data_IF_841989340686
#
_entry.id   IF_841989340686
#
_cell.length_a   1.000
_cell.length_b   1.000
_cell.length_c   1.000
_cell.angle_alpha   90.00
_cell.angle_beta   90.00
_cell.angle_gamma   90.00
#
_symmetry.space_group_name_H-M   'P 1'
#
loop_
_entity.id
_entity.type
_entity.pdbx_description
1 polymer ?
#
# COMPACT_ATOMS: atom_id res chain seq x y z
N UNK A 1 -1.43 -11.65 -3.83
CA UNK A 1 -2.96 -12.25 -3.47
C UNK A 1 -3.31 -13.33 -4.27
N UNK A 2 -3.79 -13.35 -5.46
CA UNK A 2 -4.01 -14.27 -6.33
C UNK A 2 -4.14 -15.85 -6.04
N UNK A 3 -1.86 -15.68 -6.18
CA UNK A 3 -1.56 -17.16 -5.72
C UNK A 3 -1.58 -17.80 -5.04
N UNK A 4 -1.63 -16.75 -3.46
CA UNK A 4 -2.06 -17.35 -1.97
C UNK A 4 -3.23 -17.54 -1.91
N UNK A 5 -4.65 -16.95 -2.38
CA UNK A 5 -6.03 -18.14 -2.64
C UNK A 5 -6.00 -19.08 -3.05
N UNK A 6 -5.09 -19.30 -4.54
CA UNK A 6 -5.17 -20.60 -4.96
C UNK A 6 -4.51 -21.66 -4.11
N UNK A 7 -3.08 -21.16 -3.94
CA UNK A 7 -2.66 -22.23 -3.12
C UNK A 7 -3.27 -23.20 -1.98
N UNK A 8 -4.31 -21.86 -0.95
CA UNK A 8 -5.23 -22.25 -0.02
C UNK A 8 -6.33 -23.07 0.04
N UNK A 9 -6.81 -22.51 -1.17
CA UNK A 9 -8.28 -23.56 -1.37
C UNK A 9 -7.73 -24.84 -2.45
N UNK A 10 -6.49 -25.25 -3.22
CA UNK A 10 -6.17 -26.12 -3.23
C UNK A 10 -5.98 -26.90 -2.29
N UNK A 11 -5.46 -26.66 -1.02
CA UNK A 11 -4.91 -27.57 -0.17
C UNK A 11 -6.67 -27.62 0.83
N UNK A 12 -7.90 -26.71 0.52
CA UNK A 12 -8.67 -27.62 1.21
C UNK A 12 -9.65 -28.66 0.47
N UNK A 13 -9.12 -28.63 -0.68
CA UNK A 13 -10.16 -29.52 -1.64
C UNK A 13 -11.46 -28.53 -2.42
N UNK A 14 -10.99 -26.90 -2.82
CA UNK A 14 -11.91 -26.08 -2.60
C UNK A 14 -11.41 -25.74 -4.41
N UNK A 15 -12.82 -26.22 -5.08
CA UNK A 15 -12.77 -25.13 -6.25
C UNK A 15 -12.92 -23.82 -6.43
N UNK A 16 -11.38 -22.99 -7.23
CA UNK A 16 -11.74 -21.67 -8.07
C UNK A 16 -12.71 -21.64 -9.47
N UNK A 17 -14.03 -21.16 -9.23
CA UNK A 17 -14.99 -21.21 -10.34
C UNK A 17 -14.28 -20.17 -11.31
N UNK A 18 -14.02 -18.83 -11.06
CA UNK A 18 -13.66 -17.82 -11.85
C UNK A 18 -12.86 -16.83 -10.69
N UNK A 19 -12.54 -16.01 -11.95
CA UNK A 19 -11.44 -14.61 -11.16
C UNK A 19 -11.74 -13.43 -12.37
N UNK A 20 -11.95 -12.76 -11.57
CA UNK A 20 -12.81 -11.16 -12.43
C UNK A 20 -11.74 -10.23 -11.96
N UNK A 21 -11.27 -9.74 -12.51
CA UNK A 21 -9.82 -8.61 -12.40
C UNK A 21 -10.85 -7.29 -13.43
N UNK A 22 -11.33 -6.44 -11.73
CA UNK A 22 -11.74 -4.67 -12.61
C UNK A 22 -10.67 -4.23 -12.66
N UNK A 23 -10.12 -3.49 -13.95
CA UNK A 23 -9.65 -2.67 -14.23
C UNK A 23 -10.66 -1.41 -14.32
N UNK A 24 -10.79 -0.75 -13.61
CA UNK A 24 -11.79 0.52 -14.11
C UNK A 24 -12.11 1.22 -12.37
N UNK A 25 -13.66 1.59 -13.04
CA UNK A 25 -14.53 2.73 -12.41
C UNK A 25 -15.40 1.25 -11.61
N UNK A 26 -15.63 2.30 -10.32
CA UNK A 26 -16.61 1.09 -9.69
C UNK A 26 -18.01 0.80 -9.85
N UNK A 27 -18.69 1.35 -11.00
CA UNK A 27 -19.28 0.37 -11.61
C UNK A 27 -19.05 -0.93 -12.67
N UNK A 28 -18.06 -0.88 -12.87
CA UNK A 28 -17.48 -2.73 -13.26
C UNK A 28 -16.96 -2.97 -12.49
N UNK A 29 -16.72 -3.26 -11.09
CA UNK A 29 -16.51 -3.87 -9.81
C UNK A 29 -17.77 -3.86 -9.42
N UNK A 30 -18.73 -3.24 -9.54
CA UNK A 30 -20.76 -4.30 -9.12
C UNK A 30 -21.24 -4.84 -10.25
N UNK A 31 -20.74 -4.60 -11.49
CA UNK A 31 -20.97 -5.49 -12.46
C UNK A 31 -20.71 -6.62 -12.11
N UNK A 32 -19.13 -6.70 -12.02
CA UNK A 32 -18.43 -8.16 -11.66
C UNK A 32 -18.78 -8.52 -10.48
N UNK A 33 -19.48 -8.16 -9.30
CA UNK A 33 -19.84 -8.71 -8.40
C UNK A 33 -21.34 -9.16 -8.89
N UNK A 34 -22.02 -8.82 -9.40
CA UNK A 34 -23.32 -8.68 -9.68
C UNK A 34 -22.97 -10.44 -10.63
N UNK A 35 -22.44 -10.56 -11.53
CA UNK A 35 -21.71 -12.19 -12.65
C UNK A 35 -21.37 -13.12 -11.74
N UNK A 36 -20.37 -12.47 -10.80
CA UNK A 36 -19.99 -13.75 -9.96
C UNK A 36 -21.09 -14.25 -9.05
N UNK A 37 -21.67 -13.61 -8.80
CA UNK A 37 -23.14 -13.99 -7.56
C UNK A 37 -24.49 -15.06 -8.18
N UNK A 38 -24.20 -14.67 -9.97
CA UNK A 38 -25.21 -15.62 -10.72
C UNK A 38 -24.66 -16.73 -11.11
N UNK A 39 -23.21 -17.18 -10.41
CA UNK A 39 -23.05 -18.58 -10.44
C UNK A 39 -23.07 -19.53 -9.53
N UNK A 40 -23.67 -18.29 -8.31
CA UNK A 40 -24.42 -19.27 -7.16
C UNK A 40 -23.55 -19.52 -6.37
N UNK A 41 -21.98 -19.25 -6.05
CA UNK A 41 -20.64 -19.97 -5.09
C UNK A 41 -21.40 -19.87 -4.26
N UNK A 42 -20.40 -20.75 -3.31
CA UNK A 42 -20.87 -20.73 -1.82
C UNK A 42 -19.78 -19.69 -0.80
N UNK A 43 -18.97 -18.72 -1.41
CA UNK A 43 -18.20 -17.56 -1.45
C UNK A 43 -17.29 -16.62 -2.29
N UNK A 44 -17.22 -15.61 -1.97
CA UNK A 44 -17.13 -14.73 -2.67
C UNK A 44 -15.48 -13.94 -2.39
N UNK A 45 -14.59 -13.70 -2.55
CA UNK A 45 -13.66 -13.06 -2.16
C UNK A 45 -13.80 -11.84 -3.10
N UNK A 46 -13.65 -10.73 -2.47
CA UNK A 46 -13.48 -9.19 -2.72
C UNK A 46 -12.45 -8.51 -2.48
N UNK A 47 -11.66 -8.35 -3.10
CA UNK A 47 -10.31 -7.38 -3.31
C UNK A 47 -10.51 -5.68 -3.08
N UNK A 48 -10.88 -4.93 -2.71
CA UNK A 48 -11.41 -3.59 -2.66
C UNK A 48 -11.28 -2.89 -2.18
N UNK A 49 -10.77 -1.75 -2.26
CA UNK A 49 -11.11 0.09 -1.48
C UNK A 49 -12.16 0.61 -1.77
N UNK A 50 -12.64 0.10 -2.81
CA UNK A 50 -13.88 1.01 -2.83
C UNK A 50 -15.24 0.50 -2.01
N UNK A 51 -15.20 0.39 -0.57
CA UNK A 51 -16.13 -0.30 -0.01
C UNK A 51 -17.68 0.69 0.33
N UNK A 52 -17.61 1.77 0.41
CA UNK A 52 -18.18 2.73 0.45
C UNK A 52 -19.16 2.74 -0.79
N UNK A 53 -18.89 2.48 -2.10
CA UNK A 53 -19.42 2.45 -3.47
C UNK A 53 -19.65 1.74 -3.86
N UNK A 54 -19.28 0.38 -3.01
CA UNK A 54 -19.84 -1.06 -3.39
C UNK A 54 -20.67 -1.30 -2.07
N UNK A 55 -21.44 -0.49 -0.97
CA UNK A 55 -22.20 -0.87 0.10
C UNK A 55 -23.39 -1.78 0.12
N UNK A 56 -23.96 -1.12 -0.96
CA UNK A 56 -25.19 -1.31 -1.48
C UNK A 56 -25.14 -2.98 -2.05
N UNK A 57 -24.15 -3.06 -2.92
CA UNK A 57 -24.12 -4.37 -3.41
C UNK A 57 -23.45 -5.55 -2.43
N UNK A 58 -22.96 -5.09 -1.16
CA UNK A 58 -22.17 -6.21 -0.87
C UNK A 58 -23.15 -6.31 0.42
N UNK A 59 -24.06 -5.36 0.98
CA UNK A 59 -25.36 -5.87 1.55
C UNK A 59 -26.39 -6.55 0.68
N UNK A 60 -26.43 -6.25 -1.08
CA UNK A 60 -27.57 -7.74 -1.25
C UNK A 60 -26.80 -8.89 -1.32
N UNK A 61 -25.17 -8.93 -1.60
CA UNK A 61 -25.04 -10.56 -1.51
C UNK A 61 -25.09 -11.20 -0.08
N UNK A 62 -25.11 -10.43 0.56
CA UNK A 62 -25.43 -10.99 2.03
C UNK A 62 -26.37 -11.35 2.53
N UNK A 63 -27.62 -11.15 1.48
CA UNK A 63 -29.13 -11.35 1.77
C UNK A 63 -29.06 -12.75 1.12
N UNK A 64 -28.33 -13.09 0.06
CA UNK A 64 -28.16 -14.23 -0.39
C UNK A 64 -27.02 -15.33 0.11
N UNK A 65 -27.12 -16.40 0.01
CA UNK A 65 -26.35 -17.68 0.68
C UNK A 65 -25.05 -17.11 0.43
N UNK A 66 -24.38 -16.68 -0.61
CA UNK A 66 -23.33 -17.03 -0.47
C UNK A 66 -22.52 -15.41 0.15
N UNK A 67 -21.27 -16.53 0.65
CA UNK A 67 -20.16 -15.67 1.78
C UNK A 67 -19.24 -14.76 1.40
N UNK A 68 -19.13 -13.26 1.73
CA UNK A 68 -18.82 -12.60 1.45
C UNK A 68 -17.14 -12.44 1.99
N UNK A 69 -16.10 -12.79 1.71
CA UNK A 69 -14.92 -12.78 2.43
C UNK A 69 -14.14 -11.35 1.58
N UNK A 70 -13.94 -10.14 2.49
CA UNK A 70 -13.19 -9.14 2.15
C UNK A 70 -11.69 -9.42 2.17
N UNK A 71 -10.98 -9.09 1.31
CA UNK A 71 -9.33 -7.89 1.23
C UNK A 71 -9.60 -6.35 0.93
N UNK A 72 -8.88 -6.21 2.06
CA UNK A 72 -9.39 -4.63 2.62
C UNK A 72 -8.14 -3.70 2.76
N UNK A 73 -7.58 -2.67 2.82
CA UNK A 73 -6.50 -1.77 3.81
C UNK A 73 -7.28 -1.45 4.71
N UNK A 74 -7.87 -1.75 5.25
CA UNK A 74 -9.08 -1.13 6.71
C UNK A 74 -10.30 -1.75 6.85
N UNK A 75 -10.73 -2.42 7.93
CA UNK A 75 -11.92 -3.15 8.02
C UNK A 75 -13.09 -2.15 7.23
N UNK A 76 -14.43 -2.88 6.60
CA UNK A 76 -15.50 -2.08 5.93
C UNK A 76 -16.24 -1.68 7.17
N UNK A 77 -16.60 -0.50 6.80
CA UNK A 77 -17.79 0.49 7.54
C UNK A 77 -19.48 -0.12 7.36
N UNK A 78 -18.89 -1.51 7.28
CA UNK A 78 -20.49 -2.35 7.01
C UNK A 78 -20.89 -3.36 8.48
N UNK A 79 -22.33 -3.63 8.34
CA UNK A 79 -23.00 -4.24 9.72
C UNK A 79 -22.12 -5.95 9.40
N UNK A 80 -21.94 -6.37 10.77
CA UNK A 80 -21.29 -7.65 11.14
C UNK A 80 -22.10 -8.49 10.05
N UNK A 81 -23.45 -8.62 9.72
CA UNK A 81 -23.55 -9.70 8.49
C UNK A 81 -23.33 -9.69 7.92
N UNK A 82 -22.86 -8.46 7.25
CA UNK A 82 -22.73 -8.11 5.59
C UNK A 82 -21.73 -9.03 4.94
N UNK A 83 -20.95 -9.41 5.39
CA UNK A 83 -19.78 -10.10 5.09
C UNK A 83 -19.47 -11.69 6.38
N UNK A 84 -18.61 -12.75 5.97
CA UNK A 84 -18.08 -13.80 6.99
C UNK A 84 -16.83 -13.27 7.70
N UNK A 85 -16.09 -12.52 7.03
CA UNK A 85 -14.60 -11.79 7.31
C UNK A 85 -13.82 -11.42 6.80
N UNK A 86 -12.99 -10.74 7.36
CA UNK A 86 -12.41 -9.31 6.47
C UNK A 86 -10.53 -9.58 6.92
N UNK A 87 -10.15 -9.76 5.71
CA UNK A 87 -8.65 -9.72 6.19
C UNK A 87 -7.77 -8.25 5.52
N UNK A 88 -7.66 -7.43 6.44
CA UNK A 88 -6.64 -6.18 6.32
C UNK A 88 -5.37 -5.87 6.47
N UNK A 89 -4.73 -5.18 6.01
CA UNK A 89 -3.14 -4.86 5.70
C UNK A 89 -3.59 -3.53 7.50
N UNK A 90 -2.45 -3.62 8.48
CA UNK A 90 -2.18 -2.40 9.44
C UNK A 90 -1.22 -1.18 8.57
N UNK A 91 -1.95 -0.45 7.81
CA UNK A 91 -1.31 0.81 7.21
C UNK A 91 -0.61 1.71 8.62
N UNK A 92 -1.31 2.08 9.66
CA UNK A 92 -0.64 2.41 10.77
C UNK A 92 0.78 1.82 11.41
N UNK A 93 1.14 0.22 11.21
CA UNK A 93 2.21 -0.50 11.49
C UNK A 93 3.20 -0.09 10.80
N UNK A 94 2.44 -0.13 9.29
CA UNK A 94 3.21 -0.08 7.55
C UNK A 94 4.33 1.40 8.18
N UNK A 95 3.50 2.24 8.48
CA UNK A 95 3.97 3.47 8.18
C UNK A 95 5.09 3.75 9.53
N UNK A 96 4.70 3.19 10.70
CA UNK A 96 5.58 3.13 11.75
C UNK A 96 7.03 2.60 11.59
N UNK A 97 7.07 1.41 10.75
CA UNK A 97 8.46 0.93 10.37
C UNK A 97 9.23 1.01 9.10
N UNK A 98 8.11 1.78 8.71
CA UNK A 98 8.72 2.44 7.31
C UNK A 98 9.57 3.85 8.18
N UNK A 99 9.06 4.83 8.76
CA UNK A 99 9.58 5.54 9.38
C UNK A 99 10.72 5.09 10.59
N UNK A 100 10.75 4.43 11.12
CA UNK A 100 11.36 4.20 12.06
C UNK A 100 12.95 3.43 11.19
N UNK A 101 12.26 2.70 10.14
CA UNK A 101 13.63 2.16 9.06
C UNK A 101 14.58 2.85 8.84
N UNK A 102 13.82 4.24 8.09
CA UNK A 102 14.67 5.45 7.31
C UNK A 102 15.19 6.21 8.50
N UNK A 103 14.37 6.82 9.50
CA UNK A 103 15.40 7.24 11.20
C UNK A 103 16.28 6.64 11.63
N UNK A 104 16.26 5.42 11.60
CA UNK A 104 17.52 4.67 12.17
C UNK A 104 18.48 4.44 11.61
N UNK A 105 18.30 4.12 10.17
CA UNK A 105 19.71 3.79 8.75
C UNK A 105 20.16 5.48 9.13
N UNK A 106 19.37 6.46 9.27
CA UNK A 106 19.80 8.07 9.16
C UNK A 106 20.84 8.54 10.07
N UNK A 107 20.41 8.35 11.66
CA UNK A 107 20.94 8.44 12.50
C UNK A 107 22.36 7.43 12.36
N UNK A 108 22.59 6.40 11.89
CA UNK A 108 23.77 5.22 11.61
C UNK A 108 24.41 5.81 11.12
N UNK A 109 24.52 6.59 10.16
CA UNK A 109 25.16 7.58 8.82
C UNK A 109 25.31 8.89 8.85
N UNK A 110 25.01 9.21 10.25
CA UNK A 110 25.14 11.16 10.84
C UNK A 110 24.34 11.91 10.49
N UNK A 111 22.96 11.15 9.69
CA UNK A 111 22.42 11.90 8.74
C UNK A 111 20.83 12.64 9.60
N UNK A 112 20.25 13.88 9.49
CA UNK A 112 19.33 14.07 10.00
C UNK A 112 18.48 14.91 8.97
N UNK A 113 18.44 15.49 8.00
CA UNK A 113 17.64 16.04 6.85
C UNK A 113 16.48 15.12 6.76
N UNK A 114 15.22 14.79 6.61
CA UNK A 114 14.74 14.35 6.65
C UNK A 114 13.44 14.43 5.53
N UNK A 115 12.92 14.90 4.41
CA UNK A 115 11.96 14.87 3.55
C UNK A 115 11.09 13.75 3.36
N UNK A 116 9.40 14.28 3.29
CA UNK A 116 7.99 13.56 3.14
C UNK A 116 8.07 13.14 1.88
N UNK A 117 7.68 12.40 0.90
CA UNK A 117 6.47 12.62 0.02
C UNK A 117 5.17 11.33 0.15
N UNK A 118 4.13 12.40 0.38
CA UNK A 118 2.89 11.62 0.70
C UNK A 118 2.00 11.63 -0.15
N UNK A 119 1.04 10.69 -0.05
CA UNK A 119 -0.37 10.42 -1.17
C UNK A 119 -1.01 11.31 -0.59
N UNK A 120 -1.17 12.06 -1.91
CA UNK A 120 -2.52 13.33 -1.53
C UNK A 120 -3.72 12.90 -1.55
N UNK A 121 -3.98 11.30 -2.38
CA UNK A 121 -5.23 11.01 -2.45
C UNK A 121 -6.25 11.21 -1.30
N UNK A 122 -7.41 10.99 -1.25
CA UNK A 122 -8.17 11.47 -0.20
C UNK A 122 -8.33 10.25 0.63
N UNK A 123 -7.80 8.82 -0.20
CA UNK A 123 -7.86 7.73 0.36
C UNK A 123 -7.36 7.46 2.14
N UNK A 124 -7.98 7.23 2.93
CA UNK A 124 -8.07 7.54 4.53
C UNK A 124 -6.51 6.20 4.79
N UNK A 125 -6.79 5.18 4.42
CA UNK A 125 -5.50 4.16 4.37
C UNK A 125 -4.12 4.49 4.17
N UNK A 126 -3.99 5.72 2.93
CA UNK A 126 -2.48 5.86 2.77
C UNK A 126 -2.65 6.96 3.09
N UNK A 127 -3.14 8.19 3.84
CA UNK A 127 -2.68 8.98 4.97
C UNK A 127 -2.63 8.22 5.98
N UNK A 128 -3.45 7.40 6.60
CA UNK A 128 -3.21 6.64 8.10
C UNK A 128 -1.20 6.50 7.95
N UNK A 129 -1.16 5.60 7.28
CA UNK A 129 0.34 5.09 6.90
C UNK A 129 1.27 6.52 6.83
N UNK A 130 0.80 7.21 6.04
CA UNK A 130 2.20 8.07 6.06
C UNK A 130 2.38 9.24 7.09
N UNK A 131 1.07 9.64 7.80
CA UNK A 131 0.82 10.47 8.93
C UNK A 131 1.82 9.97 10.20
N UNK A 132 1.23 8.07 10.03
CA UNK A 132 2.02 7.49 11.07
C UNK A 132 3.38 7.27 10.67
N UNK A 133 4.13 7.51 10.01
CA UNK A 133 5.63 7.85 9.61
C UNK A 133 6.25 8.74 9.92
N UNK A 134 5.25 9.98 9.74
CA UNK A 134 5.62 11.46 10.34
C UNK A 134 5.79 11.45 11.36
N UNK A 135 4.40 11.15 12.40
CA UNK A 135 4.31 11.01 14.11
C UNK A 135 5.69 9.78 14.20
N UNK A 136 5.56 8.68 13.93
CA UNK A 136 7.32 7.60 14.60
C UNK A 136 8.38 8.83 14.24
N UNK A 137 8.64 9.37 13.57
CA UNK A 137 10.35 10.67 13.00
C UNK A 137 10.49 11.38 13.87
N UNK A 138 8.97 11.96 14.39
CA UNK A 138 8.98 13.34 15.25
C UNK A 138 9.11 13.02 16.80
N UNK A 139 8.46 11.88 17.10
CA UNK A 139 8.26 11.19 18.33
C UNK A 139 9.29 10.96 18.84
N UNK A 140 9.72 9.47 18.30
CA UNK A 140 10.80 8.57 18.76
C UNK A 140 12.13 8.91 17.95
N UNK A 141 12.18 10.16 17.33
CA UNK A 141 13.49 10.72 16.87
C UNK A 141 13.75 11.88 16.36
N UNK A 142 13.23 12.64 17.39
CA UNK A 142 13.52 14.61 18.05
C UNK A 142 14.85 14.79 17.34
N UNK A 143 15.94 13.80 17.00
CA UNK A 143 17.49 14.58 16.57
C UNK A 143 17.20 14.75 15.45
N UNK A 144 16.06 14.27 14.15
CA UNK A 144 16.05 14.60 13.18
C UNK A 144 14.91 15.75 12.66
N UNK A 145 15.22 16.32 11.42
CA UNK A 145 14.95 17.56 11.44
C UNK A 145 13.89 17.02 9.89
N UNK A 146 12.75 17.27 10.03
CA UNK A 146 11.71 17.23 9.39
C UNK A 146 12.04 18.46 8.00
N UNK A 147 12.48 18.47 7.14
CA UNK A 147 13.18 19.41 5.82
C UNK A 147 11.93 20.19 5.31
N UNK A 148 10.75 18.97 4.70
CA UNK A 148 9.76 19.38 4.11
C UNK A 148 8.73 18.00 3.93
N UNK A 149 7.62 18.33 3.91
CA UNK A 149 6.26 17.43 3.19
C UNK A 149 5.69 17.88 2.32
N UNK A 150 5.34 17.28 1.26
CA UNK A 150 5.15 17.09 0.05
C UNK A 150 4.07 15.89 -0.81
N UNK A 151 2.92 16.23 -0.54
CA UNK A 151 1.65 15.64 -1.49
C UNK A 151 1.50 15.86 -2.75
N UNK A 152 1.42 14.30 -3.28
CA UNK A 152 0.82 14.56 -4.62
C UNK A 152 -0.08 13.27 -4.62
N UNK A 153 -1.13 14.10 -6.06
CA UNK A 153 -2.26 12.82 -6.54
C UNK A 153 -1.85 11.71 -7.47
N UNK A 154 -0.62 11.75 -8.23
CA UNK A 154 -0.27 10.58 -9.17
C UNK A 154 1.04 10.72 -8.93
N UNK A 155 1.06 9.36 -9.71
CA UNK A 155 2.91 9.35 -10.20
C UNK A 155 3.33 10.17 -10.98
N UNK A 156 2.58 10.34 -11.63
CA UNK A 156 2.90 10.94 -13.20
C UNK A 156 3.32 12.52 -12.52
N UNK A 157 3.25 13.26 -11.52
CA UNK A 157 3.65 14.33 -11.15
C UNK A 157 5.17 14.26 -10.06
N UNK A 158 5.49 12.80 -9.99
CA UNK A 158 6.73 12.62 -8.82
C UNK A 158 7.57 13.11 -9.22
N UNK A 159 8.17 12.86 -10.35
CA UNK A 159 9.32 13.78 -10.65
C UNK A 159 9.30 15.18 -10.36
N UNK A 160 8.66 15.95 -10.61
CA UNK A 160 8.18 17.73 -10.82
C UNK A 160 8.35 17.74 -8.88
N UNK A 161 7.33 17.13 -8.07
CA UNK A 161 7.62 17.29 -6.61
C UNK A 161 8.78 17.20 -6.02
N UNK A 162 9.01 15.80 -6.39
CA UNK A 162 10.68 15.20 -5.77
C UNK A 162 11.79 16.50 -6.44
N UNK A 163 11.40 16.59 -7.62
CA UNK A 163 12.90 18.09 -7.98
C UNK A 163 12.53 19.22 -7.14
N UNK A 164 11.14 19.74 -7.09
CA UNK A 164 10.99 21.13 -7.00
C UNK A 164 11.10 21.23 -5.17
N UNK A 165 11.09 19.88 -4.66
CA UNK A 165 11.35 19.70 -3.16
C UNK A 165 12.86 19.97 -2.75
N UNK A 166 13.76 19.31 -3.69
CA UNK A 166 15.03 18.73 -3.65
C UNK A 166 15.85 20.35 -3.39
N UNK A 167 15.00 21.08 -4.90
CA UNK A 167 15.63 22.55 -5.22
C UNK A 167 15.06 23.30 -3.99
N UNK A 168 14.81 23.03 -3.52
CA UNK A 168 13.62 23.95 -2.39
C UNK A 168 14.57 23.95 -0.83
N UNK A 169 15.04 22.24 -0.66
CA UNK A 169 15.86 21.87 0.74
C UNK A 169 17.16 20.97 -0.25
N UNK A 170 18.12 21.49 -0.28
CA UNK A 170 19.40 20.69 -0.68
C UNK A 170 19.83 20.18 0.30
N UNK A 171 20.01 20.84 1.37
CA UNK A 171 20.46 19.77 2.84
C UNK A 171 19.74 18.80 2.83
N UNK A 172 18.76 18.10 1.96
CA UNK A 172 17.81 16.59 2.15
C UNK A 172 18.64 15.97 2.58
N UNK A 173 18.68 14.66 3.26
CA UNK A 173 19.48 13.89 3.43
C UNK A 173 18.92 12.19 3.10
N UNK A 174 17.52 12.49 3.44
CA UNK A 174 16.89 11.45 3.61
C UNK A 174 15.45 11.52 2.92
N UNK A 175 14.39 10.72 2.35
CA UNK A 175 12.99 10.72 1.91
C UNK A 175 12.68 8.90 1.68
N UNK A 176 11.36 9.38 2.96
CA UNK A 176 10.30 8.86 2.61
C UNK A 176 9.31 9.03 1.67
N UNK A 177 8.94 7.67 0.37
CA UNK A 177 8.56 7.99 -0.72
C UNK A 177 7.45 6.79 -0.65
N UNK A 178 5.77 7.36 -0.83
CA UNK A 178 4.97 6.37 -0.27
C UNK A 178 4.59 5.13 -1.43
N UNK A 179 5.40 5.52 -2.49
CA UNK A 179 5.08 4.72 -3.81
C UNK A 179 5.99 3.93 -4.27
N UNK A 180 6.19 2.74 -4.75
CA UNK A 180 7.31 1.91 -5.37
C UNK A 180 7.61 2.94 -7.05
N UNK A 181 6.98 3.63 -7.62
CA UNK A 181 6.90 4.00 -9.20
C UNK A 181 7.31 5.38 -8.35
N UNK A 182 7.19 6.31 -7.65
CA UNK A 182 7.35 7.51 -6.84
C UNK A 182 9.11 7.18 -6.83
N UNK A 183 9.43 6.24 -5.88
CA UNK A 183 10.89 6.11 -5.60
C UNK A 183 11.45 5.65 -6.76
N UNK A 184 11.20 4.75 -8.28
CA UNK A 184 12.33 4.72 -8.50
C UNK A 184 11.91 6.09 -9.60
N UNK A 185 11.27 7.01 -9.40
CA UNK A 185 11.60 8.15 -10.55
C UNK A 185 12.22 8.94 -9.46
N UNK A 186 12.30 9.39 -7.95
CA UNK A 186 12.86 9.57 -7.35
C UNK A 186 14.39 9.14 -7.93
N UNK A 187 14.63 7.95 -7.51
CA UNK A 187 16.21 7.38 -7.76
C UNK A 187 16.84 7.84 -9.19
N UNK A 188 16.35 7.47 -9.52
CA UNK A 188 16.86 8.11 -11.29
C UNK A 188 17.10 9.57 -11.28
N UNK A 189 16.21 10.23 -10.74
CA UNK A 189 16.28 11.86 -10.37
C UNK A 189 17.85 11.96 -10.02
N UNK A 190 17.64 11.14 -8.64
CA UNK A 190 18.52 12.00 -7.92
C UNK A 190 20.13 11.35 -8.44
N UNK A 191 20.30 9.87 -9.41
CA UNK A 191 21.17 9.55 -9.87
C UNK A 191 22.23 10.60 -10.47
N UNK A 192 21.13 11.18 -11.82
CA UNK A 192 21.08 12.55 -12.80
C UNK A 192 21.93 13.29 -11.95
N UNK A 193 20.79 13.96 -10.57
CA UNK A 193 21.92 14.88 -10.26
C UNK A 193 22.96 14.78 -9.29
N UNK A 194 23.57 13.68 -9.12
CA UNK A 194 24.70 13.22 -8.51
C UNK A 194 24.54 12.92 -7.21
N UNK A 195 23.61 13.15 -6.51
CA UNK A 195 22.61 12.82 -4.91
C UNK A 195 22.24 11.36 -4.75
N UNK A 196 22.98 10.43 -5.10
CA UNK A 196 22.58 8.76 -4.50
C UNK A 196 23.03 8.57 -3.11
N UNK A 197 23.79 10.02 -2.73
CA UNK A 197 23.85 9.99 -0.97
C UNK A 197 22.61 10.25 -0.39
N UNK A 198 21.66 10.33 -0.81
CA UNK A 198 20.00 10.77 -0.18
C UNK A 198 19.36 9.06 0.43
N UNK A 199 19.57 8.91 1.27
CA UNK A 199 18.57 7.33 1.33
C UNK A 199 17.11 7.11 1.48
N UNK A 200 16.71 6.52 0.65
CA UNK A 200 14.84 6.21 0.48
C UNK A 200 14.48 5.20 0.70
N UNK A 201 13.59 5.52 1.29
CA UNK A 201 12.82 3.93 2.13
C UNK A 201 10.98 4.17 1.19
N UNK A 202 10.65 3.05 1.02
CA UNK A 202 9.27 2.78 0.39
C UNK A 202 8.54 2.07 0.96
N UNK A 203 7.31 2.52 1.09
CA UNK A 203 6.06 1.51 1.63
C UNK A 203 5.16 0.62 0.45
N UNK A 204 5.93 0.53 -0.73
CA UNK A 204 5.33 -0.27 -1.96
C UNK A 204 6.61 -0.91 -2.79
N UNK A 205 6.37 -2.18 -3.56
CA UNK A 205 7.29 -2.91 -3.71
C UNK A 205 6.82 -3.31 -5.08
N UNK A 206 8.09 -3.29 -5.78
CA UNK A 206 8.07 -3.85 -7.92
C UNK A 206 9.60 -4.63 -7.67
N UNK A 207 9.75 -4.82 -9.07
CA UNK A 207 10.89 -5.80 -9.23
C UNK A 207 11.82 -4.60 -9.16
N UNK A 208 11.50 -3.71 -9.87
CA UNK A 208 12.74 -2.64 -10.09
C UNK A 208 13.36 -2.00 -8.78
N UNK A 209 12.32 -2.06 -7.83
CA UNK A 209 12.65 -1.75 -6.45
C UNK A 209 13.85 -2.46 -5.42
N UNK A 210 12.90 -4.06 -5.57
CA UNK A 210 13.91 -4.68 -5.15
C UNK A 210 15.18 -5.10 -5.26
N UNK A 211 15.44 -4.92 -6.72
CA UNK A 211 16.54 -5.35 -7.53
C UNK A 211 17.45 -3.60 -6.67
N UNK A 212 17.04 -2.46 -7.11
CA UNK A 212 17.76 -1.73 -6.59
C UNK A 212 18.30 -1.72 -4.88
N UNK A 213 17.43 -2.03 -4.19
CA UNK A 213 17.43 -2.83 -2.65
C UNK A 213 18.35 -3.71 -2.64
N UNK A 214 18.44 -4.89 -3.95
CA UNK A 214 19.33 -5.51 -3.87
C UNK A 214 20.72 -5.45 -3.88
N UNK A 215 21.04 -4.55 -4.65
CA UNK A 215 22.11 -3.75 -5.21
C UNK A 215 22.73 -2.75 -4.41
N UNK A 216 22.42 -2.50 -3.00
CA UNK A 216 22.74 -1.53 -2.01
C UNK A 216 22.88 -0.07 -3.26
N UNK A 217 22.05 0.37 -3.44
CA UNK A 217 21.96 1.84 -4.04
C UNK A 217 21.22 2.48 -2.54
N UNK A 218 21.01 3.43 -3.09
CA UNK A 218 20.21 4.54 -2.15
C UNK A 218 18.84 3.78 -1.56
N UNK A 219 18.43 2.90 -2.46
CA UNK A 219 16.55 1.98 -1.48
C UNK A 219 17.22 1.58 -0.68
N UNK A 220 17.06 1.75 1.04
CA UNK A 220 17.68 1.26 1.95
C UNK A 220 16.89 0.57 2.77
N UNK A 221 15.09 0.51 2.34
CA UNK A 221 14.51 0.15 3.06
C UNK A 221 12.87 0.10 2.08
N UNK A 222 12.19 -1.57 2.26
CA UNK A 222 10.92 -1.43 1.70
C UNK A 222 10.10 -2.13 2.59
N UNK A 223 8.77 -1.20 2.82
CA UNK A 223 8.05 -1.78 3.86
C UNK A 223 6.77 -2.28 3.43
N UNK A 224 6.74 -2.79 2.59
CA UNK A 224 5.18 -3.74 2.04
C UNK A 224 4.30 -4.09 2.55
N UNK A 225 2.72 -4.36 2.05
CA UNK A 225 1.95 -5.20 2.18
C UNK A 225 2.99 -6.87 2.05
N UNK A 226 2.48 -7.73 3.05
CA UNK A 226 2.50 -9.59 2.67
C UNK A 226 1.72 -9.82 1.44
N UNK A 227 1.08 -9.36 0.28
CA UNK A 227 0.06 -9.32 -0.66
C UNK A 227 -0.17 -11.29 -0.61
N UNK A 228 0.90 -12.02 -0.51
CA UNK A 228 0.86 -13.47 -0.67
C UNK A 228 0.05 -14.04 0.10
N UNK A 229 0.55 -13.76 1.74
CA UNK A 229 -0.03 -13.96 2.59
C UNK A 229 -1.32 -13.62 2.98
N UNK A 230 -1.71 -12.05 2.77
CA UNK A 230 -3.12 -11.70 3.04
C UNK A 230 -3.94 -12.76 2.05
N UNK A 231 -3.26 -13.10 0.86
CA UNK A 231 -3.98 -13.90 -0.33
C UNK A 231 -4.19 -15.53 0.37
N UNK A 232 -3.24 -16.02 1.07
CA UNK A 232 -3.45 -17.07 1.83
C UNK A 232 -4.61 -17.11 2.86
N UNK A 233 -4.56 -15.83 3.97
CA UNK A 233 -5.78 -15.50 4.51
C UNK A 233 -7.43 -15.58 3.92
N UNK A 234 -7.32 -15.11 3.14
CA UNK A 234 -8.19 -15.22 2.23
C UNK A 234 -8.89 -16.55 1.64
N UNK A 235 -8.16 -16.95 1.20
CA UNK A 235 -8.56 -18.38 0.95
C UNK A 235 -8.39 -19.39 1.57
N UNK A 236 -8.28 -19.23 2.98
CA UNK A 236 -8.50 -19.87 4.54
C UNK A 236 -9.33 -19.70 5.01
N UNK A 237 -10.31 -18.26 4.63
CA UNK A 237 -11.83 -17.82 5.09
C UNK A 237 -12.49 -18.20 4.24
N UNK A 238 -12.11 -18.76 2.87
CA UNK A 238 -13.71 -19.41 2.40
C UNK A 238 -14.22 -20.70 2.67
#
# INVERSE_FOLDING_TARGET
VLQGVRESLASLDMTLLEVAEAKGSVGMRDMQLQELARLAPDAIISFSNDQTALRDRFLALSAERTKLILGVDVPPDLPEYAYATCVATNETEKGRLAGRLLASEMIRRGKRKIGFVCNADINFTARQRDMSAIGTVTEDFPQLDIVFRKDFIREQNALSVVRDALEAHPETEGLYIFSADATLTAQKYLQSIGREDILLVTTQINDEIARLFLMNQNVIGIVSSQAYEMGRYLGLAA
#
